data_IF_389924422170
#
_entry.id   IF_389924422170
#
_cell.length_a   1.000
_cell.length_b   1.000
_cell.length_c   1.000
_cell.angle_alpha   90.00
_cell.angle_beta   90.00
_cell.angle_gamma   90.00
#
_symmetry.space_group_name_H-M   'P 1'
#
loop_
_entity.id
_entity.type
_entity.pdbx_description
1 polymer ?
#
# COMPACT_ATOMS: atom_id res chain seq x y z
N UNK A 1 -8.69 -16.36 11.53
CA UNK A 1 -8.69 -15.44 10.26
C UNK A 1 -6.76 -15.74 10.63
N UNK A 2 -6.65 -16.05 9.07
CA UNK A 2 -5.76 -17.58 9.01
C UNK A 2 -4.28 -16.52 8.54
N UNK A 3 -3.76 -17.05 10.06
CA UNK A 3 -2.18 -16.78 10.00
C UNK A 3 -1.10 -17.98 9.14
N UNK A 4 -1.42 -17.73 7.63
CA UNK A 4 -0.75 -18.41 6.62
C UNK A 4 0.75 -17.90 6.45
N UNK A 5 1.65 -18.14 7.39
CA UNK A 5 3.40 -18.27 7.07
C UNK A 5 3.54 -18.37 5.82
N UNK A 6 2.91 -17.73 4.67
CA UNK A 6 3.86 -18.12 3.14
C UNK A 6 3.63 -16.61 2.17
N UNK A 7 4.85 -15.88 1.95
CA UNK A 7 4.92 -14.73 1.19
C UNK A 7 3.92 -15.20 0.21
N UNK A 8 3.06 -14.74 -0.12
CA UNK A 8 1.78 -15.20 -1.16
C UNK A 8 2.10 -13.69 -2.01
N UNK A 9 2.48 -14.21 -3.06
CA UNK A 9 3.09 -14.05 -4.18
C UNK A 9 1.53 -13.50 -5.36
N UNK A 10 0.90 -11.80 -5.27
CA UNK A 10 -0.23 -11.73 -5.66
C UNK A 10 0.25 -10.83 -7.00
N UNK A 11 -0.27 -11.05 -8.06
CA UNK A 11 -0.27 -10.40 -9.59
C UNK A 11 -1.20 -9.37 -9.40
N UNK A 12 -0.95 -8.43 -10.04
CA UNK A 12 -1.61 -6.98 -10.13
C UNK A 12 -2.18 -6.93 -11.40
N UNK A 13 -3.50 -7.48 -11.85
CA UNK A 13 -3.64 -7.34 -13.33
C UNK A 13 -3.88 -5.93 -13.75
N UNK A 14 -3.84 -4.74 -13.18
CA UNK A 14 -3.97 -3.12 -13.55
C UNK A 14 -2.37 -3.04 -14.13
N UNK A 15 -1.89 -3.34 -13.17
CA UNK A 15 -0.09 -2.71 -13.59
C UNK A 15 0.68 -3.63 -14.17
N UNK A 16 0.39 -5.22 -14.33
CA UNK A 16 0.67 -6.46 -15.33
C UNK A 16 1.90 -7.11 -14.30
N UNK A 17 2.06 -6.39 -12.96
CA UNK A 17 3.37 -7.43 -12.56
C UNK A 17 2.89 -8.15 -11.22
N UNK A 18 3.77 -8.88 -10.75
CA UNK A 18 3.68 -9.96 -9.58
C UNK A 18 4.41 -9.30 -8.78
N UNK A 19 3.25 -8.96 -7.56
CA UNK A 19 3.12 -7.97 -6.19
C UNK A 19 4.10 -9.13 -4.67
N UNK A 20 5.10 -8.38 -4.63
CA UNK A 20 5.74 -9.19 -3.27
C UNK A 20 4.54 -8.66 -1.75
N UNK A 21 4.67 -9.59 -0.41
CA UNK A 21 4.38 -9.65 0.55
C UNK A 21 4.17 -7.80 1.04
N UNK A 22 3.12 -7.66 1.33
CA UNK A 22 2.87 -6.04 1.79
C UNK A 22 2.68 -5.05 0.58
N UNK A 23 2.79 -5.25 -0.86
CA UNK A 23 1.78 -4.61 -1.70
C UNK A 23 1.11 -4.62 -1.95
N UNK A 24 0.12 -3.46 -2.43
CA UNK A 24 -1.15 -2.77 -2.77
C UNK A 24 -0.99 -1.98 -3.62
N UNK A 25 -2.21 -2.42 -4.59
CA UNK A 25 -2.53 -1.58 -5.55
C UNK A 25 -3.45 -0.62 -5.45
N UNK A 26 -3.09 1.03 -5.33
CA UNK A 26 -3.85 1.73 -5.39
C UNK A 26 -4.74 2.33 -6.64
N UNK A 27 -6.30 2.35 -6.43
CA UNK A 27 -7.08 2.42 -7.74
C UNK A 27 -7.24 3.91 -8.19
N UNK A 28 -7.15 4.48 -7.05
CA UNK A 28 -7.03 6.68 -7.44
C UNK A 28 -5.67 6.65 -8.05
N UNK A 29 -4.80 6.17 -7.68
CA UNK A 29 -3.58 6.32 -8.26
C UNK A 29 -2.68 5.51 -9.46
N UNK A 30 -3.45 4.33 -9.43
CA UNK A 30 -3.04 3.77 -11.00
C UNK A 30 -1.80 2.68 -10.42
N UNK A 31 -1.12 2.58 -9.41
CA UNK A 31 0.08 2.36 -9.11
C UNK A 31 0.12 1.53 -8.28
N UNK A 32 1.11 0.56 -7.42
CA UNK A 32 1.58 -0.53 -6.68
C UNK A 32 2.61 0.11 -5.87
N UNK A 33 1.97 -0.24 -4.42
CA UNK A 33 2.71 1.02 -3.38
C UNK A 33 2.56 -0.37 -2.35
N UNK A 34 4.09 -0.18 -1.72
CA UNK A 34 4.80 -0.64 -0.80
C UNK A 34 4.45 -0.38 0.72
N UNK A 35 4.10 -1.81 1.73
CA UNK A 35 3.31 -1.16 2.40
C UNK A 35 2.24 0.00 2.38
N UNK A 36 1.12 -0.50 1.52
CA UNK A 36 0.10 0.40 1.31
C UNK A 36 -0.75 0.38 2.51
N UNK A 37 -1.21 1.54 3.23
CA UNK A 37 -1.91 1.86 3.97
C UNK A 37 -3.37 2.17 3.84
N UNK A 38 -3.47 3.24 3.02
CA UNK A 38 -5.04 4.18 2.39
C UNK A 38 -4.15 4.78 1.40
N UNK A 39 -5.01 5.02 0.51
CA UNK A 39 -4.82 6.81 -0.45
C UNK A 39 -5.27 7.41 0.64
N UNK A 40 -4.67 8.29 0.63
CA UNK A 40 -5.50 9.97 1.46
C UNK A 40 -5.54 11.18 0.00
N UNK A 41 -6.92 11.54 0.14
CA UNK A 41 -7.23 12.33 -0.60
C UNK A 41 -7.04 13.88 -0.04
N UNK A 42 -7.03 14.10 1.20
CA UNK A 42 -6.90 15.18 1.33
C UNK A 42 -4.76 15.63 1.58
N UNK A 43 -4.07 14.91 1.42
CA UNK A 43 -2.62 14.84 0.88
C UNK A 43 -2.61 14.85 -0.97
N UNK A 44 -3.56 14.22 -1.33
CA UNK A 44 -3.83 13.36 -2.98
C UNK A 44 -2.65 12.38 -3.02
N UNK A 45 -2.53 11.73 -2.16
CA UNK A 45 -1.27 10.63 -2.13
C UNK A 45 -1.12 10.00 -1.56
N UNK A 46 -0.97 8.40 -1.48
CA UNK A 46 -0.49 7.46 -0.79
C UNK A 46 0.10 7.07 -0.03
N UNK A 47 -0.58 6.76 0.97
CA UNK A 47 0.26 6.53 2.50
C UNK A 47 0.50 5.15 2.42
N UNK A 48 2.18 4.59 2.43
CA UNK A 48 2.98 3.35 2.35
C UNK A 48 3.79 3.21 2.95
N UNK A 49 4.63 2.48 3.45
CA UNK A 49 5.96 2.27 4.02
C UNK A 49 6.91 3.24 4.09
N UNK A 50 6.87 3.97 2.92
CA UNK A 50 7.94 5.25 2.61
C UNK A 50 8.04 6.34 3.26
N UNK A 51 5.94 6.91 3.73
CA UNK A 51 5.53 7.98 4.26
C UNK A 51 5.24 8.01 5.39
N UNK A 52 4.98 6.63 5.92
CA UNK A 52 4.21 6.41 7.07
C UNK A 52 4.60 7.12 8.22
N UNK A 53 6.16 7.03 8.36
CA UNK A 53 6.95 7.91 9.28
C UNK A 53 6.70 9.13 9.55
N UNK A 54 6.70 9.74 8.32
CA UNK A 54 6.39 11.10 7.76
C UNK A 54 5.19 11.45 8.37
N UNK A 55 3.70 10.72 7.90
CA UNK A 55 2.44 11.21 7.92
C UNK A 55 1.61 10.57 9.36
N UNK A 56 2.14 9.90 10.06
CA UNK A 56 1.75 9.43 11.75
C UNK A 56 2.48 10.51 12.52
N UNK A 57 3.68 11.22 11.83
CA UNK A 57 3.88 12.63 12.78
C UNK A 57 2.73 13.76 12.53
N UNK A 58 2.31 14.10 11.50
CA UNK A 58 1.03 14.94 11.27
C UNK A 58 -0.38 14.59 11.62
N UNK A 59 -0.72 13.75 11.80
CA UNK A 59 -1.59 13.36 12.15
C UNK A 59 -1.66 12.43 13.46
N UNK A 60 -0.90 12.81 14.84
CA UNK A 60 -1.29 12.58 15.95
C UNK A 60 -1.99 13.97 16.48
N UNK A 61 -3.81 13.74 16.62
CA UNK A 61 -4.37 14.77 17.76
C UNK A 61 -3.47 14.95 18.61
#
# INVERSE_FOLDING_TARGET
RDFSTGHDVRFCTTCKIYRLEGWSHCSECGYCIRGFDHHCAVVNNCIGLRNRRAFVRDTAP
#
